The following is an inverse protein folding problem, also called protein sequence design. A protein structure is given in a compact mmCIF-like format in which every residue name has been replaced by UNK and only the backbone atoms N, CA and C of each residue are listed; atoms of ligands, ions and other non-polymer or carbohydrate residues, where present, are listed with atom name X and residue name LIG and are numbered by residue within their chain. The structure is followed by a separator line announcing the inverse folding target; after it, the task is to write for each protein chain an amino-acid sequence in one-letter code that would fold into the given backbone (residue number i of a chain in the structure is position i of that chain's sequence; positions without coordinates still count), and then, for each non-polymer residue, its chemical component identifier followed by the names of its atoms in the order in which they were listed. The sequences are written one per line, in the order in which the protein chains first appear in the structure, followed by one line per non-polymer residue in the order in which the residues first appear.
data_IF_683912389895
#
_entry.id   IF_683912389895
#
_cell.length_a   1.000
_cell.length_b   1.000
_cell.length_c   1.000
_cell.angle_alpha   90.00
_cell.angle_beta   90.00
_cell.angle_gamma   90.00
#
_symmetry.space_group_name_H-M   'P 1'
#
loop_
_entity.id
_entity.type
_entity.pdbx_description
1 polymer ?
#
# COMPACT_ATOMS: atom_id res chain seq x y z
N UNK A 1 27.32 -58.81 -25.78
CA UNK A 1 27.30 -57.67 -25.23
C UNK A 1 26.75 -56.15 -25.94
N UNK A 2 25.25 -56.85 -27.18
CA UNK A 2 24.53 -55.54 -27.58
C UNK A 2 23.32 -55.82 -26.62
N UNK A 3 23.46 -56.28 -25.79
CA UNK A 3 21.49 -56.19 -25.46
C UNK A 3 21.55 -54.95 -24.45
N UNK A 4 23.00 -55.10 -23.68
CA UNK A 4 23.32 -54.19 -22.58
C UNK A 4 23.44 -53.09 -23.04
N UNK A 5 23.94 -52.67 -24.59
CA UNK A 5 24.02 -51.54 -25.07
C UNK A 5 22.45 -50.99 -25.40
N UNK A 6 21.73 -51.42 -25.82
CA UNK A 6 20.27 -51.47 -26.20
C UNK A 6 19.44 -51.19 -24.61
N UNK A 7 19.41 -51.29 -23.55
CA UNK A 7 19.09 -51.27 -22.17
C UNK A 7 19.71 -50.09 -21.62
N UNK A 8 20.86 -49.51 -21.92
CA UNK A 8 21.13 -48.31 -21.80
C UNK A 8 20.89 -46.70 -22.37
N UNK A 9 20.80 -47.43 -24.03
CA UNK A 9 20.01 -46.19 -24.67
C UNK A 9 18.78 -46.12 -24.28
N UNK A 10 18.04 -46.86 -23.52
CA UNK A 10 16.30 -47.29 -23.03
C UNK A 10 16.23 -46.56 -22.38
N UNK A 11 17.24 -46.52 -21.54
CA UNK A 11 17.13 -45.53 -19.91
C UNK A 11 17.56 -44.00 -20.12
N UNK A 12 18.67 -44.54 -20.87
CA UNK A 12 19.10 -42.50 -21.55
C UNK A 12 17.74 -41.83 -21.89
N UNK A 13 16.84 -42.31 -22.99
CA UNK A 13 16.14 -41.99 -23.77
C UNK A 13 14.73 -41.67 -22.19
N UNK A 14 14.17 -42.53 -20.95
CA UNK A 14 13.24 -42.66 -20.37
C UNK A 14 13.74 -41.26 -19.60
N UNK A 15 15.04 -41.23 -19.00
CA UNK A 15 15.19 -40.18 -18.58
C UNK A 15 15.31 -38.38 -19.53
N UNK A 16 15.25 -38.27 -20.64
CA UNK A 16 15.09 -37.11 -21.45
C UNK A 16 13.80 -37.06 -21.45
N UNK A 17 13.07 -37.91 -21.36
CA UNK A 17 11.36 -37.51 -21.19
C UNK A 17 10.51 -37.24 -19.79
N UNK A 18 11.54 -37.20 -18.66
CA UNK A 18 11.09 -36.96 -17.58
C UNK A 18 11.32 -35.64 -16.72
N UNK A 19 11.95 -34.30 -17.84
CA UNK A 19 12.38 -33.40 -17.72
C UNK A 19 11.08 -31.71 -18.20
N UNK A 20 9.48 -32.46 -17.97
CA UNK A 20 8.94 -30.91 -18.41
C UNK A 20 8.13 -31.33 -16.92
N UNK A 21 8.43 -31.61 -15.51
CA UNK A 21 7.78 -30.91 -14.92
C UNK A 21 7.13 -29.43 -15.32
N UNK A 22 6.17 -29.14 -15.78
CA UNK A 22 5.54 -27.66 -15.18
C UNK A 22 5.80 -27.29 -14.12
N UNK A 23 6.73 -26.35 -13.86
CA UNK A 23 7.39 -25.89 -13.10
C UNK A 23 6.03 -24.43 -13.72
N UNK A 24 4.55 -23.75 -12.83
CA UNK A 24 4.24 -23.23 -13.08
C UNK A 24 4.75 -21.84 -12.92
N UNK A 25 4.94 -21.05 -14.19
CA UNK A 25 5.96 -19.63 -13.61
C UNK A 25 5.39 -18.87 -12.03
N UNK A 26 6.03 -18.92 -11.60
CA UNK A 26 5.66 -18.05 -10.09
C UNK A 26 5.35 -16.58 -10.88
N UNK A 27 4.31 -16.51 -10.90
CA UNK A 27 4.18 -15.42 -10.84
C UNK A 27 4.40 -14.38 -9.58
N UNK A 28 5.52 -13.75 -9.85
CA UNK A 28 5.79 -12.27 -9.23
C UNK A 28 4.94 -11.26 -8.95
N UNK A 29 4.20 -11.55 -7.82
CA UNK A 29 2.92 -11.01 -7.31
C UNK A 29 3.71 -9.22 -6.92
N UNK A 30 3.86 -8.84 -8.31
CA UNK A 30 4.73 -7.31 -7.62
C UNK A 30 3.32 -6.48 -7.52
N UNK A 31 3.40 -6.46 -6.18
CA UNK A 31 1.91 -5.89 -5.32
C UNK A 31 2.30 -4.56 -5.23
N UNK A 32 1.81 -3.65 -5.81
CA UNK A 32 1.95 -1.99 -5.55
C UNK A 32 2.43 -1.70 -3.80
N UNK A 33 3.36 -1.20 -3.81
CA UNK A 33 4.06 -0.66 -2.71
C UNK A 33 4.37 0.70 -2.60
N UNK A 34 3.16 1.83 -1.63
CA UNK A 34 3.07 2.56 -0.85
C UNK A 34 4.41 3.02 -0.13
N UNK A 35 4.87 4.01 0.10
CA UNK A 35 5.62 4.18 1.23
C UNK A 35 5.34 6.03 1.47
N UNK A 36 4.66 6.01 2.75
CA UNK A 36 4.10 7.19 3.48
C UNK A 36 5.27 7.76 4.76
N UNK A 37 6.04 8.85 4.47
CA UNK A 37 6.44 9.23 5.89
C UNK A 37 5.35 10.63 6.29
N UNK A 38 5.37 10.52 7.36
CA UNK A 38 4.17 11.56 8.29
C UNK A 38 5.11 12.38 9.36
N UNK A 39 4.88 13.68 9.20
CA UNK A 39 5.96 14.64 10.29
C UNK A 39 5.50 15.60 10.54
N UNK A 40 5.44 16.36 11.31
CA UNK A 40 5.29 17.74 11.58
C UNK A 40 6.53 18.46 11.82
N UNK A 41 6.19 19.58 11.73
CA UNK A 41 6.95 21.01 11.77
C UNK A 41 7.18 21.34 13.26
N UNK A 42 8.47 21.30 13.55
CA UNK A 42 8.99 21.76 14.68
C UNK A 42 8.86 23.03 15.59
N UNK A 43 8.17 23.52 16.64
CA UNK A 43 7.94 24.89 16.68
C UNK A 43 9.18 25.90 16.92
N UNK A 44 10.23 25.00 17.72
CA UNK A 44 11.46 26.21 17.72
C UNK A 44 12.37 26.16 16.76
N UNK A 45 11.62 25.73 15.80
CA UNK A 45 12.78 26.26 13.58
C UNK A 45 11.72 25.30 12.42
N UNK A 46 11.30 26.45 11.67
CA UNK A 46 10.41 25.84 10.76
C UNK A 46 11.29 25.70 9.57
N UNK A 47 12.69 24.50 10.30
CA UNK A 47 13.13 24.08 8.99
C UNK A 47 13.11 22.27 9.21
N UNK A 48 12.64 22.04 10.62
CA UNK A 48 12.90 20.80 11.43
C UNK A 48 11.80 20.17 11.18
N UNK A 49 11.70 18.98 11.22
CA UNK A 49 10.24 18.03 10.94
C UNK A 49 10.82 17.06 11.60
N UNK A 50 9.60 16.41 12.55
CA UNK A 50 9.42 15.41 13.49
C UNK A 50 8.59 14.58 13.26
N UNK A 51 8.83 13.28 12.94
CA UNK A 51 7.92 12.03 12.81
C UNK A 51 7.01 12.03 14.10
N UNK A 52 5.47 11.92 12.93
CA UNK A 52 4.27 12.18 14.02
C UNK A 52 3.81 10.76 14.23
N UNK A 53 4.41 10.27 14.86
CA UNK A 53 4.57 8.43 15.88
C UNK A 53 3.06 8.54 16.41
N UNK A 54 2.71 7.62 16.02
CA UNK A 54 1.17 7.62 15.96
C UNK A 54 0.13 7.96 15.49
N UNK A 55 0.55 8.76 14.66
CA UNK A 55 -0.44 9.17 13.28
C UNK A 55 -1.49 8.15 13.14
N UNK A 56 -2.53 8.20 12.13
CA UNK A 56 -3.13 6.83 11.67
C UNK A 56 -3.44 6.77 9.89
N UNK A 57 -3.38 6.04 9.33
CA UNK A 57 -3.32 6.25 8.31
C UNK A 57 -4.36 4.97 7.77
N UNK A 58 -5.61 5.52 7.34
CA UNK A 58 -6.83 5.11 6.69
C UNK A 58 -6.97 4.64 5.50
N UNK A 59 -7.05 3.64 4.96
CA UNK A 59 -6.94 3.38 3.69
C UNK A 59 -8.38 2.61 3.20
N UNK A 60 -9.01 3.12 2.19
CA UNK A 60 -10.01 2.69 1.69
C UNK A 60 -9.65 2.44 0.24
N UNK A 61 -9.36 1.36 -0.56
CA UNK A 61 -9.56 0.55 -1.36
C UNK A 61 -11.00 0.77 -2.28
N UNK A 62 -10.45 0.50 -3.54
CA UNK A 62 -11.28 1.04 -4.70
C UNK A 62 -12.49 2.12 -4.54
N UNK A 63 -11.64 3.06 -3.89
CA UNK A 63 -12.44 4.60 -3.66
C UNK A 63 -11.16 5.27 -3.96
N UNK A 64 -11.75 6.48 -4.77
CA UNK A 64 -10.76 7.91 -4.89
C UNK A 64 -11.69 9.07 -4.26
N UNK A 65 -10.66 10.11 -4.24
CA UNK A 65 -10.62 11.21 -3.68
C UNK A 65 -12.09 11.94 -4.40
N UNK A 66 -12.62 12.25 -5.65
CA UNK A 66 -13.61 12.27 -6.21
C UNK A 66 -14.79 11.28 -6.24
N UNK A 67 -14.61 10.12 -5.78
CA UNK A 67 -15.79 9.55 -5.42
C UNK A 67 -16.40 9.77 -4.12
N UNK A 68 -15.69 10.72 -3.34
CA UNK A 68 -16.25 10.99 -2.02
C UNK A 68 -16.20 12.47 -1.91
N UNK A 69 -15.95 13.24 -2.62
CA UNK A 69 -16.12 14.76 -2.85
C UNK A 69 -17.29 15.30 -1.92
N UNK A 70 -18.47 14.73 -1.87
CA UNK A 70 -19.24 14.90 -0.84
C UNK A 70 -20.14 14.63 0.22
N UNK A 71 -19.11 13.42 0.64
CA UNK A 71 -19.08 13.22 1.70
C UNK A 71 -18.09 13.73 2.93
N UNK A 72 -18.89 13.74 4.18
CA UNK A 72 -17.98 14.18 5.32
C UNK A 72 -17.15 12.97 6.11
N UNK A 73 -15.96 13.20 5.94
CA UNK A 73 -15.09 12.47 6.95
C UNK A 73 -15.26 13.02 8.54
N UNK A 74 -15.55 11.54 9.36
CA UNK A 74 -15.67 11.98 11.08
C UNK A 74 -14.34 11.21 11.79
N UNK A 75 -13.66 12.04 12.19
CA UNK A 75 -11.77 12.00 12.27
C UNK A 75 -12.09 11.17 13.69
N UNK A 76 -10.86 10.45 13.46
CA UNK A 76 -11.24 9.75 14.52
C UNK A 76 -11.85 8.17 14.96
N UNK A 77 -13.14 8.01 14.02
CA UNK A 77 -13.70 7.02 13.64
C UNK A 77 -12.99 6.72 12.34
N UNK A 78 -12.55 7.21 11.14
CA UNK A 78 -12.16 7.00 10.17
C UNK A 78 -13.20 6.56 9.02
N UNK A 79 -14.41 7.10 9.13
CA UNK A 79 -15.44 6.80 8.67
C UNK A 79 -15.58 8.46 7.70
N UNK A 80 -16.37 7.54 6.26
CA UNK A 80 -17.02 8.76 5.26
C UNK A 80 -18.37 8.80 5.72
N UNK A 81 -19.25 9.77 5.65
CA UNK A 81 -20.49 9.85 5.63
C UNK A 81 -21.60 10.35 4.60
N UNK A 82 -22.62 10.39 4.07
CA UNK A 82 -23.16 11.11 3.50
C UNK A 82 -25.10 11.17 3.72
N UNK A 83 -25.53 12.17 3.42
CA UNK A 83 -27.02 12.04 4.09
C UNK A 83 -27.75 11.39 2.60
N UNK A 84 -28.35 10.11 3.35
CA UNK A 84 -29.32 9.60 2.49
C UNK A 84 -28.40 8.18 1.91
N UNK A 85 -26.60 8.12 1.83
CA UNK A 85 -26.11 7.33 1.30
C UNK A 85 -25.39 5.87 2.71
N UNK A 86 -25.09 4.86 2.41
CA UNK A 86 -24.17 3.92 3.39
C UNK A 86 -22.81 4.39 4.03
N UNK A 87 -22.84 4.33 4.90
CA UNK A 87 -21.61 4.84 5.45
C UNK A 87 -20.12 3.49 4.96
N UNK A 88 -19.06 4.63 4.72
CA UNK A 88 -17.69 4.53 3.86
C UNK A 88 -16.85 3.80 5.21
N UNK A 89 -16.70 2.66 5.23
CA UNK A 89 -15.63 2.32 6.41
C UNK A 89 -14.58 2.16 5.65
N UNK A 90 -13.66 2.55 6.32
CA UNK A 90 -11.94 1.93 6.04
C UNK A 90 -11.67 0.51 6.08
N UNK A 91 -10.88 -0.09 5.03
CA UNK A 91 -10.42 -1.76 4.90
C UNK A 91 -9.19 -1.78 5.85
N UNK A 92 -8.39 -0.80 6.05
CA UNK A 92 -6.85 -0.94 6.81
C UNK A 92 -6.98 0.24 7.52
N UNK A 93 -6.26 0.49 8.33
CA UNK A 93 -5.67 1.08 9.35
C UNK A 93 -4.24 1.11 9.57
N UNK A 94 -3.12 1.77 9.64
CA UNK A 94 -1.95 1.50 10.50
C UNK A 94 -1.54 2.85 11.14
N UNK A 95 -0.33 2.68 11.95
CA UNK A 95 -0.25 3.69 12.96
C UNK A 95 1.27 3.71 12.40
N UNK A 96 1.61 4.83 12.27
CA UNK A 96 3.43 5.49 12.24
C UNK A 96 3.84 5.10 12.99
N UNK A 97 5.29 4.47 12.79
CA UNK A 97 6.13 3.68 13.44
C UNK A 97 6.69 5.30 14.06
N UNK A 98 7.80 4.99 14.84
CA UNK A 98 9.17 5.92 15.56
C UNK A 98 9.89 6.45 14.79
N UNK A 99 10.31 5.60 13.12
CA UNK A 99 10.63 6.13 12.06
C UNK A 99 9.99 7.33 11.26
N UNK A 100 8.54 7.24 11.38
CA UNK A 100 8.10 8.22 11.08
C UNK A 100 7.18 7.42 9.52
N UNK A 101 7.87 6.68 9.13
CA UNK A 101 7.51 5.82 7.55
C UNK A 101 7.23 4.34 7.75
N UNK A 102 6.11 4.68 6.31
CA UNK A 102 5.48 3.20 6.50
C UNK A 102 5.58 2.95 5.37
N UNK A 103 5.21 1.43 4.85
CA UNK A 103 5.17 0.89 3.65
C UNK A 103 3.74 0.01 3.64
N UNK A 104 2.91 0.32 2.82
CA UNK A 104 1.42 -0.27 2.56
C UNK A 104 1.30 -1.01 1.18
N UNK A 105 1.55 -2.35 1.30
CA UNK A 105 1.26 -3.30 0.26
C UNK A 105 -0.49 -3.19 -0.67
N UNK A 106 -0.19 -2.90 -1.83
CA UNK A 106 -1.63 -2.93 -2.44
C UNK A 106 -1.60 -3.83 -3.52
N UNK A 107 -2.93 -4.44 -3.56
CA UNK A 107 -3.25 -5.45 -4.69
C UNK A 107 -2.87 -4.69 -5.88
N UNK A 108 -1.93 -5.99 -6.90
CA UNK A 108 -1.81 -5.14 -8.08
C UNK A 108 -2.79 -4.85 -9.35
N UNK A 109 -3.77 -5.39 -9.04
CA UNK A 109 -4.87 -5.52 -9.91
C UNK A 109 -5.54 -3.66 -9.18
N UNK A 110 -4.97 -3.22 -8.07
CA UNK A 110 -5.58 -2.22 -7.70
C UNK A 110 -5.78 -0.81 -8.50
N UNK A 111 -6.46 -0.15 -8.98
CA UNK A 111 -6.06 0.94 -9.35
C UNK A 111 -7.20 2.05 -8.84
N UNK A 112 -8.02 1.76 -7.78
CA UNK A 112 -8.47 2.39 -7.01
C UNK A 112 -7.75 2.47 -5.16
N UNK A 113 -7.51 3.76 -4.77
CA UNK A 113 -6.82 4.17 -3.45
C UNK A 113 -7.17 5.47 -2.74
N UNK A 114 -7.91 5.96 -1.70
CA UNK A 114 -7.84 7.02 -0.81
C UNK A 114 -7.34 6.46 0.37
N UNK A 115 -6.54 7.35 1.16
CA UNK A 115 -5.80 7.25 2.09
C UNK A 115 -6.02 8.42 3.21
N UNK A 116 -6.67 8.47 4.30
CA UNK A 116 -6.64 9.69 4.93
C UNK A 116 -5.67 10.02 5.82
N UNK A 117 -5.10 10.82 6.08
CA UNK A 117 -3.68 10.78 7.16
C UNK A 117 -4.48 11.13 8.10
N UNK A 118 -4.27 11.15 9.73
CA UNK A 118 -4.68 11.65 10.92
C UNK A 118 -3.69 11.88 11.54
N UNK A 119 -3.06 13.18 12.02
CA UNK A 119 -2.14 13.51 12.77
C UNK A 119 -2.31 13.08 14.33
N UNK A 120 -1.33 12.55 14.82
CA UNK A 120 -1.10 12.03 16.20
C UNK A 120 -0.68 13.66 16.63
N UNK A 121 -0.25 14.23 16.88
CA UNK A 121 0.42 16.10 17.31
C UNK A 121 -0.52 16.74 17.60
N UNK A 122 -1.18 16.81 16.43
CA UNK A 122 -2.33 17.59 15.92
C UNK A 122 -3.81 17.14 16.29
N UNK A 123 -3.77 16.30 17.03
CA UNK A 123 -5.12 15.53 17.21
C UNK A 123 -6.43 16.16 17.77
N UNK A 124 -6.08 17.84 18.45
CA UNK A 124 -7.27 18.61 18.99
C UNK A 124 -7.80 19.15 17.53
N UNK A 125 -6.78 19.78 16.92
CA UNK A 125 -7.29 20.37 15.39
C UNK A 125 -7.93 19.00 14.62
N UNK A 126 -8.01 17.74 14.70
CA UNK A 126 -8.57 16.61 13.63
C UNK A 126 -7.88 16.89 12.37
N UNK A 127 -6.64 17.52 12.02
CA UNK A 127 -6.12 17.80 10.83
C UNK A 127 -6.13 16.41 9.69
N UNK A 128 -6.23 16.70 8.99
CA UNK A 128 -6.64 15.20 8.07
C UNK A 128 -5.63 15.82 6.42
N UNK A 129 -4.62 14.80 6.06
CA UNK A 129 -4.29 15.16 4.91
C UNK A 129 -4.89 14.06 4.27
N UNK A 130 -5.41 13.81 2.73
CA UNK A 130 -5.55 12.81 2.04
C UNK A 130 -4.87 12.87 1.03
N UNK A 131 -4.79 11.43 0.96
CA UNK A 131 -3.90 11.04 -0.86
C UNK A 131 -4.33 10.15 -1.33
N UNK A 132 -4.47 10.22 -2.81
CA UNK A 132 -5.15 9.62 -3.80
C UNK A 132 -4.65 9.46 -5.22
N UNK A 133 -5.13 8.89 -6.06
CA UNK A 133 -4.67 8.27 -7.23
C UNK A 133 -3.74 9.03 -7.94
N UNK A 134 -4.39 10.27 -8.10
CA UNK A 134 -4.26 11.34 -9.01
C UNK A 134 -2.43 11.56 -8.54
N UNK A 135 -2.01 11.53 -7.46
CA UNK A 135 -0.80 11.59 -6.64
C UNK A 135 0.10 10.31 -6.92
N UNK A 136 -0.33 9.30 -6.72
CA UNK A 136 -0.05 7.81 -6.77
C UNK A 136 0.10 7.62 -8.31
N UNK A 137 -0.43 8.16 -9.42
CA UNK A 137 -0.64 7.46 -10.74
C UNK A 137 0.88 7.13 -11.35
N UNK A 138 2.17 7.72 -10.73
CA UNK A 138 3.42 6.99 -10.68
C UNK A 138 4.01 5.67 -10.27
N UNK A 139 3.20 4.69 -9.42
CA UNK A 139 3.19 3.85 -9.08
C UNK A 139 4.01 2.53 -9.60
N UNK A 140 4.62 2.74 -10.71
CA UNK A 140 5.04 1.77 -11.29
C UNK A 140 6.98 1.77 -10.99
N UNK A 141 7.16 2.71 -9.86
CA UNK A 141 8.20 2.87 -9.33
C UNK A 141 8.13 3.54 -7.91
N UNK A 142 8.18 2.26 -6.64
CA UNK A 142 8.81 3.02 -5.03
C UNK A 142 8.56 4.67 -5.37
N UNK A 143 7.87 5.06 -4.47
CA UNK A 143 7.67 6.69 -4.13
C UNK A 143 7.10 6.90 -3.05
N UNK A 144 8.19 7.62 -2.41
CA UNK A 144 7.74 8.07 -0.68
C UNK A 144 7.13 9.40 -1.04
N UNK A 145 5.95 9.14 -0.68
CA UNK A 145 5.08 10.51 -0.20
C UNK A 145 5.09 11.27 1.15
N UNK A 146 5.46 12.31 0.92
CA UNK A 146 5.91 13.49 2.40
C UNK A 146 4.98 13.75 2.65
N UNK A 147 3.57 13.49 3.72
CA UNK A 147 2.90 14.15 4.43
C UNK A 147 3.77 15.37 5.94
N UNK A 148 3.41 16.50 5.52
CA UNK A 148 4.00 17.04 6.22
C UNK A 148 2.92 18.19 7.06
N UNK A 149 2.71 17.85 8.45
CA UNK A 149 1.61 18.69 8.89
C UNK A 149 2.28 19.84 9.59
N UNK A 150 1.50 21.53 8.95
CA UNK A 150 1.87 22.81 9.40
C UNK A 150 1.43 23.26 10.51
N UNK A 151 1.53 23.70 11.41
CA UNK A 151 0.97 24.43 12.93
C UNK A 151 0.28 25.27 12.60
#
# INVERSE_FOLDING_TARGET
MKIFRYILLFLMIFSLCYCDKDIEPIEETHNKVISVSVSYVNKASDKDTIPDVGARLYVFNDISITDVTSYKYIPGEGVLIRKNDPKIYFDQVYLIPHTGEISISLDKDMDKVLIAVESNHLKKEKRIVWLSENQLKYLSQTRIHKVVFLP
#
